data_IF_553386627160
#
_entry.id   IF_553386627160
#
_cell.length_a   1.000
_cell.length_b   1.000
_cell.length_c   1.000
_cell.angle_alpha   90.00
_cell.angle_beta   90.00
_cell.angle_gamma   90.00
#
_symmetry.space_group_name_H-M   'P 1'
#
loop_
_entity.id
_entity.type
_entity.pdbx_description
1 polymer ?
#
# COMPACT_ATOMS: atom_id res chain seq x y z
N UNK A 1 21.31 8.12 -19.17
CA UNK A 1 21.13 7.40 -20.17
C UNK A 1 21.96 6.26 -20.27
N UNK A 2 21.69 4.86 -20.41
CA UNK A 2 22.88 4.14 -20.23
C UNK A 2 22.06 3.86 -21.91
N UNK A 3 23.22 3.51 -23.14
CA UNK A 3 22.66 2.93 -24.86
C UNK A 3 22.79 2.07 -24.29
N UNK A 4 21.61 1.45 -23.59
CA UNK A 4 21.43 -0.75 -23.66
C UNK A 4 20.51 -0.60 -24.95
N UNK A 5 21.40 -1.36 -25.86
CA UNK A 5 20.38 -1.67 -27.34
C UNK A 5 18.92 -2.38 -26.95
N UNK A 6 19.23 -3.36 -26.05
CA UNK A 6 18.17 -4.11 -25.92
C UNK A 6 17.18 -3.51 -24.16
N UNK A 7 15.84 -4.03 -24.36
CA UNK A 7 15.01 -3.59 -22.98
C UNK A 7 15.57 -4.12 -22.15
N UNK A 8 14.69 -3.46 -20.81
CA UNK A 8 15.08 -4.25 -19.66
C UNK A 8 13.84 -5.02 -19.48
N UNK A 9 14.14 -6.59 -19.08
CA UNK A 9 13.14 -7.44 -18.94
C UNK A 9 12.70 -7.65 -17.26
N UNK A 10 11.32 -7.24 -16.93
CA UNK A 10 11.32 -7.72 -15.58
C UNK A 10 10.13 -8.96 -15.24
N UNK A 11 10.48 -9.17 -14.15
CA UNK A 11 9.53 -10.75 -14.21
C UNK A 11 8.92 -10.38 -12.89
N UNK A 12 7.53 -9.97 -12.79
CA UNK A 12 6.87 -9.94 -11.25
C UNK A 12 6.24 -11.50 -11.05
N UNK A 13 6.63 -11.61 -9.62
CA UNK A 13 5.99 -12.38 -9.09
C UNK A 13 4.63 -11.63 -7.85
N UNK A 14 3.62 -11.65 -8.02
CA UNK A 14 2.47 -11.13 -7.08
C UNK A 14 1.66 -11.85 -6.53
N UNK A 15 0.51 -11.62 -5.79
CA UNK A 15 -0.13 -12.22 -4.92
C UNK A 15 -1.15 -12.26 -5.60
N UNK A 16 -2.48 -11.37 -6.10
CA UNK A 16 -3.29 -11.36 -6.49
C UNK A 16 -3.39 -10.22 -7.62
N UNK A 17 -4.08 -9.94 -8.68
CA UNK A 17 -4.25 -8.60 -9.58
C UNK A 17 -4.81 -7.49 -8.82
N UNK A 18 -4.26 -6.55 -7.93
CA UNK A 18 -5.20 -5.28 -7.50
C UNK A 18 -4.98 -4.54 -8.01
N UNK A 19 -5.83 -3.56 -8.27
CA UNK A 19 -6.48 -2.41 -9.04
C UNK A 19 -4.85 -1.89 -8.83
N UNK A 20 -4.75 -0.97 -7.67
CA UNK A 20 -3.30 -0.43 -7.80
C UNK A 20 -1.96 -0.84 -7.93
N UNK A 21 -2.02 -2.00 -7.72
CA UNK A 21 -0.90 -2.69 -8.43
C UNK A 21 -0.91 -2.82 -9.98
N UNK A 22 -1.83 -3.05 -10.91
CA UNK A 22 -2.47 -3.44 -12.08
C UNK A 22 -1.78 -2.13 -12.93
N UNK A 23 -2.28 -1.10 -12.49
CA UNK A 23 -2.13 0.08 -12.87
C UNK A 23 -0.31 0.55 -12.81
N UNK A 24 0.30 0.53 -11.67
CA UNK A 24 1.55 0.31 -11.77
C UNK A 24 2.63 0.07 -12.75
N UNK A 25 2.21 -1.38 -12.62
CA UNK A 25 2.85 -2.87 -13.44
C UNK A 25 2.46 -2.14 -15.11
N UNK A 26 1.29 -1.42 -15.23
CA UNK A 26 1.00 -1.26 -16.69
C UNK A 26 2.12 0.09 -17.15
N UNK A 27 1.79 0.61 -16.32
CA UNK A 27 2.71 2.21 -16.23
C UNK A 27 4.14 1.77 -16.42
N UNK A 28 4.54 0.64 -15.97
CA UNK A 28 6.10 0.03 -16.29
C UNK A 28 5.78 -0.61 -17.66
N UNK A 29 5.10 -1.41 -18.01
CA UNK A 29 4.99 -1.98 -18.91
C UNK A 29 4.99 -1.10 -20.43
N UNK A 30 4.02 -0.08 -20.57
CA UNK A 30 4.45 1.04 -21.15
C UNK A 30 5.52 1.85 -21.44
N UNK A 31 6.21 1.80 -20.59
CA UNK A 31 7.74 2.73 -20.93
C UNK A 31 8.12 2.15 -21.91
N UNK A 32 9.45 2.61 -22.54
CA UNK A 32 10.16 3.00 -23.75
C UNK A 32 11.16 2.26 -23.04
N UNK A 33 11.73 0.94 -24.10
CA UNK A 33 12.81 0.42 -23.78
C UNK A 33 12.67 -0.74 -22.08
N UNK A 34 11.04 -1.10 -21.41
CA UNK A 34 10.92 -1.75 -20.86
C UNK A 34 9.98 -2.91 -21.20
N UNK A 35 10.31 -4.55 -20.56
CA UNK A 35 9.20 -5.38 -20.69
C UNK A 35 8.94 -5.90 -19.79
N UNK A 36 7.90 -6.13 -18.82
CA UNK A 36 7.22 -6.67 -18.15
C UNK A 36 6.60 -7.62 -18.01
N UNK A 37 6.74 -8.58 -17.20
CA UNK A 37 5.84 -9.85 -16.92
C UNK A 37 5.41 -9.94 -15.58
N UNK A 38 4.13 -10.60 -15.25
CA UNK A 38 3.07 -10.45 -13.93
C UNK A 38 2.36 -11.26 -13.90
N UNK A 39 3.35 -12.52 -12.97
CA UNK A 39 2.89 -13.56 -12.73
C UNK A 39 1.95 -13.49 -11.03
N UNK A 40 0.68 -13.91 -11.25
CA UNK A 40 -0.58 -13.83 -10.30
C UNK A 40 -0.46 -15.09 -9.66
N UNK A 41 -0.44 -15.03 -8.17
CA UNK A 41 -0.17 -16.44 -7.38
C UNK A 41 -2.07 -16.97 -7.61
N UNK A 42 -2.88 -16.30 -7.56
CA UNK A 42 -4.44 -16.07 -7.47
C UNK A 42 -4.95 -15.32 -8.26
N UNK A 43 -6.06 -15.36 -8.56
CA UNK A 43 -6.90 -14.45 -9.65
C UNK A 43 -7.99 -13.90 -8.48
N UNK A 44 -8.02 -14.50 -7.13
CA UNK A 44 -9.30 -14.11 -6.31
C UNK A 44 -8.45 -13.09 -5.36
N UNK A 45 -8.62 -12.21 -4.59
CA UNK A 45 -8.50 -11.64 -3.53
C UNK A 45 -9.37 -12.12 -2.35
N UNK A 46 -8.81 -12.10 -1.10
CA UNK A 46 -9.60 -12.87 0.21
C UNK A 46 -10.56 -11.54 0.50
N UNK A 47 -9.13 -10.63 1.07
CA UNK A 47 -9.86 -9.81 1.57
C UNK A 47 -10.67 -8.47 1.39
N UNK A 48 -10.51 -8.51 0.05
CA UNK A 48 -11.32 -7.27 -0.97
C UNK A 48 -12.05 -8.47 -1.84
N UNK A 49 -13.75 -7.69 -2.02
CA UNK A 49 -14.28 -8.27 -3.10
C UNK A 49 -13.86 -7.75 -4.79
N UNK A 50 -12.73 -7.46 -4.88
CA UNK A 50 -12.76 -6.74 -6.18
C UNK A 50 -13.24 -7.76 -6.95
N UNK A 51 -14.10 -6.98 -8.13
CA UNK A 51 -14.58 -7.08 -9.68
C UNK A 51 -13.28 -8.42 -10.59
N UNK A 52 -13.39 -9.75 -11.13
CA UNK A 52 -12.97 -10.04 -11.79
C UNK A 52 -12.40 -9.42 -13.23
N UNK A 53 -11.20 -8.74 -13.31
CA UNK A 53 -10.86 -8.21 -14.28
C UNK A 53 -9.91 -9.01 -15.43
N UNK A 54 -10.46 -8.85 -16.60
CA UNK A 54 -9.08 -9.18 -18.05
C UNK A 54 -8.00 -8.67 -17.35
N UNK A 55 -7.14 -9.66 -17.79
CA UNK A 55 -6.11 -9.55 -17.43
C UNK A 55 -4.99 -9.44 -19.27
N UNK A 56 -4.19 -7.85 -18.75
CA UNK A 56 -3.45 -7.36 -19.75
C UNK A 56 -2.62 -8.48 -20.35
N UNK A 57 -2.11 -8.52 -21.09
CA UNK A 57 -1.25 -9.27 -22.20
C UNK A 57 -0.04 -9.87 -21.75
N UNK A 58 0.46 -8.59 -20.58
CA UNK A 58 1.76 -8.80 -19.68
C UNK A 58 1.27 -9.72 -18.40
N UNK A 59 0.06 -9.71 -18.34
CA UNK A 59 -0.10 -10.86 -16.90
C UNK A 59 -0.74 -11.97 -17.26
N UNK A 60 -0.58 -12.93 -16.22
CA UNK A 60 -0.72 -14.09 -16.20
C UNK A 60 -1.06 -14.95 -14.73
N UNK A 61 -1.73 -15.70 -14.91
CA UNK A 61 -2.37 -16.57 -13.75
C UNK A 61 -1.60 -17.44 -13.77
N UNK A 62 -0.57 -18.49 -12.57
CA UNK A 62 -0.05 -19.14 -12.51
C UNK A 62 -1.06 -20.48 -12.23
N UNK A 63 -0.94 -21.32 -12.59
CA UNK A 63 -1.49 -22.82 -12.08
C UNK A 63 -1.40 -22.81 -10.67
N UNK A 64 -2.21 -23.25 -10.05
CA UNK A 64 -2.25 -23.67 -8.25
C UNK A 64 -3.56 -23.81 -7.51
N UNK A 65 -3.53 -23.82 -6.44
CA UNK A 65 -4.92 -24.23 -5.19
C UNK A 65 -4.14 -23.19 -4.47
N UNK A 66 -5.52 -22.66 -3.60
CA UNK A 66 -5.79 -21.92 -2.57
C UNK A 66 -6.20 -23.27 -1.50
N UNK A 67 -4.96 -23.51 0.04
CA UNK A 67 -4.93 -24.53 0.66
C UNK A 67 -5.72 -23.36 2.12
N UNK A 68 -6.98 -23.94 2.51
CA UNK A 68 -7.43 -23.00 4.35
C UNK A 68 -6.93 -24.07 4.81
N UNK A 69 -6.23 -23.19 6.11
CA UNK A 69 -5.72 -23.77 7.40
C UNK A 69 -6.23 -23.18 8.50
N UNK A 70 -7.39 -23.49 8.80
CA UNK A 70 -8.19 -22.27 9.83
C UNK A 70 -8.37 -20.90 9.43
N UNK A 71 -7.97 -20.08 9.85
CA UNK A 71 -7.85 -18.48 9.30
C UNK A 71 -6.85 -18.31 8.39
N UNK A 72 -5.56 -19.11 8.20
CA UNK A 72 -4.78 -19.13 7.47
C UNK A 72 -4.94 -20.01 5.94
N UNK A 73 -4.52 -19.06 4.81
CA UNK A 73 -4.71 -19.49 3.70
C UNK A 73 -2.85 -19.15 3.12
N UNK A 74 -2.70 -20.42 2.54
CA UNK A 74 -1.84 -20.44 1.55
C UNK A 74 -2.03 -20.92 0.18
N UNK A 75 -1.14 -20.15 -0.28
CA UNK A 75 -1.11 -20.85 -2.31
C UNK A 75 -0.34 -21.52 -2.40
N UNK A 76 -0.59 -22.40 -3.50
CA UNK A 76 0.31 -23.59 -3.49
C UNK A 76 0.20 -23.36 -5.13
N UNK A 77 1.00 -22.65 -5.86
CA UNK A 77 1.50 -22.98 -7.38
C UNK A 77 2.39 -23.79 -7.45
N UNK A 78 2.10 -24.84 -8.51
CA UNK A 78 2.95 -26.39 -9.28
C UNK A 78 3.85 -25.70 -10.16
N UNK A 79 3.33 -25.20 -10.98
CA UNK A 79 4.36 -24.56 -11.61
C UNK A 79 4.54 -23.05 -11.68
N UNK A 80 6.10 -22.64 -11.52
CA UNK A 80 7.02 -20.91 -11.03
C UNK A 80 7.59 -20.31 -12.44
N UNK A 81 7.33 -18.53 -12.77
CA UNK A 81 8.18 -19.06 -13.67
C UNK A 81 9.55 -18.93 -13.56
N UNK A 82 9.90 -19.56 -14.73
CA UNK A 82 11.29 -19.47 -15.26
C UNK A 82 11.83 -17.64 -15.20
N UNK A 83 12.55 -17.51 -14.16
CA UNK A 83 12.77 -15.94 -14.06
C UNK A 83 14.53 -15.95 -14.21
N UNK A 84 14.97 -16.68 -15.30
CA UNK A 84 16.52 -16.90 -15.60
C UNK A 84 16.42 -15.81 -17.11
N UNK A 85 15.20 -15.95 -18.08
CA UNK A 85 14.49 -15.03 -18.83
C UNK A 85 14.44 -13.38 -18.99
N UNK A 86 14.51 -13.12 -17.56
CA UNK A 86 14.64 -11.58 -17.16
C UNK A 86 15.98 -11.31 -16.79
N UNK A 87 15.88 -9.98 -16.79
CA UNK A 87 16.97 -9.19 -16.15
C UNK A 87 17.15 -8.95 -14.64
N UNK A 88 15.84 -8.46 -14.37
CA UNK A 88 15.32 -8.59 -12.98
C UNK A 88 14.55 -9.68 -12.49
N UNK A 89 14.24 -10.06 -11.56
CA UNK A 89 13.03 -10.75 -10.60
C UNK A 89 12.63 -10.07 -9.44
N UNK A 90 11.19 -9.36 -9.71
CA UNK A 90 10.43 -8.94 -8.45
C UNK A 90 9.67 -10.04 -7.01
N UNK A 91 10.14 -10.26 -5.98
CA UNK A 91 8.74 -10.95 -5.54
C UNK A 91 8.49 -9.55 -4.68
N UNK A 92 7.09 -9.70 -5.15
CA UNK A 92 5.65 -8.62 -4.13
C UNK A 92 5.15 -10.09 -3.90
N UNK A 93 4.80 -10.55 -2.97
CA UNK A 93 4.25 -11.66 -1.77
C UNK A 93 5.06 -11.70 -0.53
N UNK A 94 4.05 -12.57 0.12
CA UNK A 94 4.17 -12.68 1.34
C UNK A 94 5.97 -13.81 1.01
N UNK A 95 6.76 -12.97 2.45
CA UNK A 95 8.02 -13.80 2.30
C UNK A 95 7.50 -15.30 2.77
N UNK A 96 6.43 -15.91 3.26
CA UNK A 96 5.87 -17.11 3.81
C UNK A 96 5.33 -17.81 2.86
N UNK A 97 5.09 -17.25 1.72
CA UNK A 97 4.53 -17.72 0.74
C UNK A 97 5.18 -19.14 0.33
N UNK A 98 4.78 -20.24 0.17
CA UNK A 98 5.87 -21.49 -0.48
C UNK A 98 6.18 -21.31 -1.83
N UNK A 99 5.50 -20.30 -2.64
CA UNK A 99 6.49 -20.46 -4.06
C UNK A 99 7.94 -18.98 -4.00
N UNK A 100 7.22 -18.02 -3.19
CA UNK A 100 8.52 -17.14 -2.68
C UNK A 100 9.37 -18.24 -1.99
N UNK A 101 9.01 -19.11 -0.70
CA UNK A 101 9.95 -20.02 -0.15
C UNK A 101 10.94 -20.45 -1.17
N UNK A 102 10.51 -21.46 -1.93
CA UNK A 102 10.73 -22.11 -2.96
C UNK A 102 11.98 -21.18 -4.11
N UNK A 103 11.46 -20.08 -4.49
CA UNK A 103 12.04 -19.06 -5.38
C UNK A 103 13.29 -18.69 -4.97
N UNK A 104 12.95 -18.05 -3.76
CA UNK A 104 13.75 -17.19 -2.69
C UNK A 104 15.65 -18.45 -2.47
N UNK A 105 14.99 -19.82 -2.55
CA UNK A 105 15.87 -21.11 -2.09
C UNK A 105 16.75 -21.78 -3.06
N UNK A 106 15.95 -21.99 -4.63
CA UNK A 106 16.18 -22.40 -5.83
C UNK A 106 16.21 -22.15 -7.05
N UNK A 107 15.61 -20.99 -7.06
CA UNK A 107 14.34 -20.58 -8.60
C UNK A 107 15.41 -19.62 -9.09
N UNK A 108 16.17 -18.69 -7.80
CA UNK A 108 16.65 -17.88 -8.30
C UNK A 108 18.16 -17.11 -8.24
N UNK A 109 19.25 -18.28 -8.54
CA UNK A 109 20.57 -18.29 -8.50
C UNK A 109 21.16 -17.33 -9.37
N UNK A 110 20.62 -17.52 -10.54
CA UNK A 110 21.45 -16.69 -11.50
C UNK A 110 20.79 -15.83 -12.05
N UNK A 111 19.57 -14.92 -11.18
CA UNK A 111 18.82 -14.42 -12.01
C UNK A 111 18.82 -13.09 -10.70
N UNK A 112 19.46 -11.80 -11.15
CA UNK A 112 19.36 -10.51 -9.69
C UNK A 112 17.88 -10.45 -9.50
N UNK A 113 17.88 -10.41 -8.22
CA UNK A 113 16.11 -9.98 -7.54
C UNK A 113 15.86 -9.25 -6.47
N UNK A 114 14.66 -8.61 -6.04
CA UNK A 114 14.30 -7.82 -5.20
C UNK A 114 13.37 -8.37 -4.52
N UNK A 115 13.28 -8.45 -3.03
CA UNK A 115 12.15 -8.40 -2.06
C UNK A 115 11.05 -7.09 -2.22
N UNK A 116 9.85 -6.83 -2.97
CA UNK A 116 9.39 -5.63 -2.63
C UNK A 116 7.84 -6.19 -1.37
N UNK A 117 8.26 -5.30 -0.52
CA UNK A 117 7.11 -6.36 0.55
C UNK A 117 7.20 -4.65 1.62
N UNK A 118 5.48 -4.76 2.04
CA UNK A 118 5.43 -4.14 3.43
C UNK A 118 6.18 -4.09 4.90
N UNK A 119 6.55 -3.17 5.61
CA UNK A 119 6.87 -3.68 7.00
C UNK A 119 6.63 -4.74 7.43
N UNK A 120 7.80 -5.58 7.92
CA UNK A 120 7.81 -6.60 8.87
C UNK A 120 7.19 -6.38 10.00
N UNK A 121 6.34 -7.45 10.45
CA UNK A 121 5.44 -7.18 11.62
C UNK A 121 6.10 -7.82 13.28
N UNK A 122 6.62 -6.73 13.82
CA UNK A 122 7.36 -7.52 15.24
C UNK A 122 6.18 -8.39 15.64
N UNK A 123 7.14 -9.61 16.16
CA UNK A 123 6.56 -10.45 16.57
C UNK A 123 6.02 -10.87 18.15
N UNK A 124 4.83 -11.28 18.85
CA UNK A 124 4.84 -10.89 20.06
C UNK A 124 5.68 -11.88 21.04
N UNK A 125 5.65 -12.97 20.78
CA UNK A 125 7.16 -14.16 21.11
C UNK A 125 8.05 -14.64 20.54
N UNK A 126 8.85 -15.28 21.31
CA UNK A 126 10.19 -15.31 20.81
C UNK A 126 9.96 -16.77 20.07
N UNK A 127 9.02 -18.13 19.72
CA UNK A 127 9.02 -18.95 18.80
C UNK A 127 8.44 -18.36 17.68
N UNK A 128 7.78 -17.06 17.43
CA UNK A 128 7.09 -16.81 16.34
C UNK A 128 8.30 -15.43 15.53
N UNK A 129 9.01 -15.24 16.54
CA UNK A 129 10.35 -14.30 15.94
C UNK A 129 11.21 -15.19 15.44
N UNK A 130 11.44 -16.55 15.77
CA UNK A 130 12.35 -17.63 15.54
C UNK A 130 11.93 -17.91 14.03
N UNK A 131 10.61 -18.33 14.23
CA UNK A 131 10.16 -18.29 12.60
C UNK A 131 10.32 -17.56 11.78
N UNK A 132 10.17 -16.36 11.95
CA UNK A 132 10.10 -15.32 11.10
C UNK A 132 11.44 -14.97 10.82
N UNK A 133 12.39 -15.03 11.37
CA UNK A 133 13.75 -15.29 10.79
C UNK A 133 14.32 -16.40 9.88
N UNK A 134 13.57 -17.07 10.66
CA UNK A 134 14.05 -18.89 9.68
C UNK A 134 13.75 -18.35 8.04
N UNK A 135 12.08 -17.59 8.01
CA UNK A 135 11.42 -17.34 6.76
C UNK A 135 12.03 -16.32 6.38
N UNK A 136 12.44 -15.03 6.59
CA UNK A 136 12.97 -13.72 6.10
C UNK A 136 14.41 -14.08 5.72
N UNK A 137 15.48 -15.54 6.40
CA UNK A 137 16.55 -15.44 6.45
C UNK A 137 17.10 -15.95 4.91
N UNK A 138 16.07 -15.61 3.55
CA UNK A 138 17.07 -15.77 2.46
C UNK A 138 16.80 -14.31 1.66
N UNK A 139 16.23 -13.74 2.68
CA UNK A 139 16.31 -12.09 2.10
C UNK A 139 17.66 -11.79 2.27
N UNK A 140 18.77 -12.15 2.55
CA UNK A 140 19.86 -12.03 2.81
C UNK A 140 20.31 -12.45 1.47
N UNK A 141 20.27 -12.62 0.58
CA UNK A 141 20.47 -13.54 -0.97
C UNK A 141 19.78 -12.45 -2.18
N UNK A 142 18.65 -11.66 -1.41
CA UNK A 142 18.47 -10.62 -2.52
C UNK A 142 19.21 -9.48 -2.70
N UNK A 143 19.56 -9.20 -3.78
CA UNK A 143 20.17 -8.15 -4.55
C UNK A 143 19.58 -6.81 -4.14
N UNK A 144 18.52 -6.45 -3.71
CA UNK A 144 18.01 -5.92 -3.26
C UNK A 144 16.87 -5.66 -2.53
N UNK A 145 16.21 -4.91 -1.34
CA UNK A 145 14.88 -5.21 -0.85
C UNK A 145 14.34 -3.55 -0.64
N UNK A 146 12.84 -4.03 -1.48
CA UNK A 146 11.71 -2.86 -1.64
C UNK A 146 10.86 -2.47 -0.47
N UNK A 147 11.24 -1.58 0.33
CA UNK A 147 10.04 -1.38 1.29
C UNK A 147 9.06 -0.62 0.41
N UNK A 148 7.70 -0.60 0.52
CA UNK A 148 6.78 -0.44 0.75
C UNK A 148 6.45 0.95 1.99
N UNK A 149 6.97 2.06 1.12
CA UNK A 149 6.90 3.48 2.52
C UNK A 149 8.36 3.43 3.06
N UNK A 150 8.25 4.17 3.53
CA UNK A 150 9.30 4.99 4.60
C UNK A 150 9.53 3.35 6.01
N UNK A 151 8.39 3.11 6.27
CA UNK A 151 7.81 2.95 7.41
C UNK A 151 8.40 1.39 7.14
N UNK A 152 8.76 0.59 5.98
CA UNK A 152 8.91 -0.25 6.03
C UNK A 152 10.44 -0.60 5.37
N UNK A 153 10.58 0.20 4.60
CA UNK A 153 12.14 0.78 4.92
C UNK A 153 13.43 0.32 5.60
N UNK A 154 12.47 1.34 6.88
CA UNK A 154 13.28 1.12 8.40
C UNK A 154 13.37 -0.49 9.35
N UNK A 155 11.94 -0.67 8.70
CA UNK A 155 11.85 -2.43 9.51
C UNK A 155 12.65 -3.32 8.67
N UNK A 156 12.89 -2.80 7.67
CA UNK A 156 13.83 -4.17 6.57
C UNK A 156 15.37 -3.29 7.09
N UNK A 157 15.65 -2.22 7.34
CA UNK A 157 17.26 -1.71 7.56
C UNK A 157 17.55 -2.21 9.41
N UNK A 158 16.96 -2.48 9.82
CA UNK A 158 16.82 -2.99 11.19
C UNK A 158 17.00 -4.59 11.06
N UNK A 159 16.29 -5.36 10.14
CA UNK A 159 16.90 -6.68 10.33
C UNK A 159 17.54 -7.08 9.39
N UNK A 160 18.12 -6.21 8.09
CA UNK A 160 18.97 -6.37 7.13
C UNK A 160 19.53 -5.32 6.42
N UNK A 161 20.94 -4.86 7.35
CA UNK A 161 21.64 -4.00 7.52
C UNK A 161 22.47 -3.24 6.68
N UNK A 162 22.87 -4.63 5.84
CA UNK A 162 23.59 -4.88 4.78
C UNK A 162 23.47 -5.12 3.43
N UNK A 163 22.29 -4.97 3.21
CA UNK A 163 21.07 -4.97 2.27
C UNK A 163 21.14 -3.55 1.42
N UNK A 164 20.94 -3.24 0.08
CA UNK A 164 20.80 -2.10 -0.86
C UNK A 164 18.90 -2.32 -0.09
N UNK A 165 18.96 -1.47 0.39
CA UNK A 165 16.70 -1.02 0.34
C UNK A 165 16.51 0.59 -0.49
N UNK A 166 15.09 0.36 -1.07
CA UNK A 166 14.85 1.10 -2.28
C UNK A 166 13.61 1.57 -1.15
N UNK A 167 12.98 2.93 -1.50
CA UNK A 167 11.52 3.39 -1.31
C UNK A 167 10.96 3.17 -2.14
N UNK A 168 9.96 2.21 -1.97
CA UNK A 168 9.09 1.85 -3.33
C UNK A 168 7.74 1.87 -3.00
N UNK A 169 6.74 2.69 -2.51
CA UNK A 169 5.61 2.69 -2.06
C UNK A 169 4.45 2.47 -3.35
N UNK A 170 3.08 1.86 -2.86
CA UNK A 170 2.31 2.20 -4.15
C UNK A 170 1.93 3.53 -4.47
N UNK A 171 2.13 3.61 -5.81
CA UNK A 171 1.65 4.44 -6.56
C UNK A 171 0.21 4.16 -7.24
N UNK A 172 -0.76 4.72 -7.60
CA UNK A 172 -2.02 4.36 -8.04
C UNK A 172 -2.51 5.82 -8.85
N UNK A 173 -3.35 5.47 -10.28
CA UNK A 173 -3.55 6.37 -10.54
C UNK A 173 -4.80 7.72 -10.04
N UNK A 174 -4.22 8.89 -9.72
CA UNK A 174 -5.22 9.61 -8.99
C UNK A 174 -5.67 10.75 -9.67
N UNK A 175 -5.54 10.87 -11.15
CA UNK A 175 -6.85 11.48 -11.84
C UNK A 175 -8.22 11.93 -11.59
N UNK A 176 -8.71 10.60 -11.43
CA UNK A 176 -10.29 10.67 -11.32
C UNK A 176 -10.20 11.46 -9.98
N UNK A 177 -9.42 11.03 -9.23
CA UNK A 177 -9.64 11.48 -7.39
C UNK A 177 -9.51 13.41 -7.29
N UNK A 178 -8.58 13.95 -8.65
CA UNK A 178 -8.28 14.96 -8.95
C UNK A 178 -9.47 15.59 -9.77
N UNK A 179 -9.77 14.77 -10.46
CA UNK A 179 -10.85 15.37 -11.20
C UNK A 179 -12.33 15.40 -10.33
N UNK A 180 -12.77 15.08 -9.45
CA UNK A 180 -13.85 14.90 -8.53
C UNK A 180 -13.75 15.87 -7.61
N UNK A 181 -12.65 16.74 -7.28
CA UNK A 181 -12.85 17.43 -6.79
C UNK A 181 -13.45 18.88 -6.41
N UNK A 182 -14.41 18.50 -5.63
CA UNK A 182 -15.79 19.34 -5.56
C UNK A 182 -15.37 20.85 -4.83
N UNK A 183 -15.76 22.19 -5.43
CA UNK A 183 -15.97 22.83 -3.88
C UNK A 183 -16.84 22.84 -3.23
N UNK A 184 -16.27 22.95 -1.81
CA UNK A 184 -17.01 22.67 -0.63
C UNK A 184 -18.54 23.54 -0.71
N UNK A 185 -18.83 22.69 0.11
CA UNK A 185 -20.80 22.06 0.17
C UNK A 185 -21.06 23.25 1.76
N UNK A 186 -22.02 24.33 1.83
CA UNK A 186 -22.73 24.75 2.26
C UNK A 186 -23.31 24.18 3.63
N UNK A 187 -22.60 23.22 4.90
CA UNK A 187 -23.01 22.12 5.64
C UNK A 187 -22.27 21.78 6.40
N UNK A 188 -22.84 20.47 7.30
CA UNK A 188 -22.01 19.85 8.05
C UNK A 188 -20.41 19.60 7.50
N UNK A 189 -19.65 19.57 8.82
CA UNK A 189 -18.24 19.21 7.81
C UNK A 189 -17.90 17.95 7.91
N UNK A 190 -18.00 17.15 6.59
CA UNK A 190 -18.52 15.69 6.25
C UNK A 190 -17.04 15.26 6.33
N UNK A 191 -16.82 14.24 7.60
CA UNK A 191 -15.74 13.27 7.82
C UNK A 191 -16.07 12.31 7.16
N UNK A 192 -14.94 11.78 6.12
CA UNK A 192 -14.75 10.27 5.15
C UNK A 192 -13.83 9.09 5.70
N UNK A 193 -14.77 8.15 6.37
CA UNK A 193 -13.25 6.98 6.29
C UNK A 193 -13.87 6.06 5.57
N UNK A 194 -12.88 5.40 4.53
CA UNK A 194 -12.86 4.27 3.10
C UNK A 194 -11.75 3.04 3.66
N UNK A 195 -12.66 2.01 4.18
CA UNK A 195 -12.05 0.71 4.40
C UNK A 195 -13.29 -0.15 5.01
N UNK A 196 -12.41 -1.85 5.47
CA UNK A 196 -12.91 -2.61 6.18
C UNK A 196 -13.81 -2.51 7.21
N UNK A 197 -14.91 -1.92 7.82
CA UNK A 197 -15.16 -1.21 9.15
C UNK A 197 -14.87 -2.81 9.99
N UNK A 198 -14.07 -3.24 10.34
CA UNK A 198 -12.91 -3.92 11.62
C UNK A 198 -12.17 -3.40 12.08
N UNK A 199 -12.03 -3.58 13.54
CA UNK A 199 -11.29 -3.38 14.85
C UNK A 199 -9.96 -2.91 14.69
N UNK A 200 -9.51 -3.29 13.71
CA UNK A 200 -8.06 -3.02 13.06
C UNK A 200 -7.93 -2.25 12.57
N UNK A 201 -8.82 -1.69 11.71
CA UNK A 201 -9.42 -0.04 11.26
C UNK A 201 -9.49 0.69 11.86
N UNK A 202 -9.74 0.60 13.15
CA UNK A 202 -9.82 1.25 14.10
C UNK A 202 -11.28 2.16 13.88
N UNK A 203 -12.12 1.44 13.52
CA UNK A 203 -13.89 2.04 13.18
C UNK A 203 -14.40 2.18 14.55
N UNK A 204 -13.78 1.68 15.62
CA UNK A 204 -14.71 1.68 17.18
C UNK A 204 -14.17 3.05 17.81
N UNK A 205 -12.60 3.59 17.12
CA UNK A 205 -12.50 4.78 17.64
C UNK A 205 -12.71 5.85 17.52
N UNK A 206 -13.44 5.42 16.11
CA UNK A 206 -13.64 6.65 14.94
C UNK A 206 -14.77 6.78 15.40
N UNK A 207 -15.93 6.34 15.87
CA UNK A 207 -16.94 6.00 16.50
C UNK A 207 -17.32 7.09 17.80
N UNK A 208 -16.64 6.73 19.06
CA UNK A 208 -15.61 7.32 19.75
C UNK A 208 -15.99 8.34 19.92
N UNK A 209 -14.98 8.75 18.76
CA UNK A 209 -14.58 10.14 18.52
C UNK A 209 -15.28 11.25 18.07
N UNK A 210 -15.83 10.38 17.05
CA UNK A 210 -17.17 11.14 16.77
C UNK A 210 -18.49 11.39 17.45
N UNK A 211 -19.08 10.48 18.20
CA UNK A 211 -19.86 10.82 19.25
C UNK A 211 -19.81 11.90 20.19
N UNK A 212 -18.37 11.69 20.67
CA UNK A 212 -18.05 12.87 21.45
C UNK A 212 -17.94 14.33 21.27
N UNK A 213 -17.78 14.34 19.57
CA UNK A 213 -17.72 15.55 18.67
C UNK A 213 -19.48 16.22 18.38
N UNK A 214 -20.26 15.17 18.41
CA UNK A 214 -21.60 15.57 18.30
C UNK A 214 -22.01 16.30 19.51
N UNK A 215 -21.75 15.22 20.65
CA UNK A 215 -21.81 15.88 22.38
C UNK A 215 -21.76 17.05 22.54
N UNK A 216 -20.15 17.70 21.63
CA UNK A 216 -19.68 18.54 21.86
C UNK A 216 -20.38 19.99 21.16
N UNK A 217 -21.55 19.74 19.97
CA UNK A 217 -22.14 20.48 19.55
C UNK A 217 -21.11 20.60 18.20
N UNK A 218 -20.37 19.94 17.53
CA UNK A 218 -20.18 20.22 16.85
C UNK A 218 -20.82 20.00 15.09
N UNK A 219 -20.77 20.85 14.67
CA UNK A 219 -21.72 20.73 13.36
C UNK A 219 -21.33 19.40 12.05
N UNK A 220 -21.13 18.17 12.26
CA UNK A 220 -20.40 17.22 11.49
C UNK A 220 -21.62 16.03 11.01
N UNK A 221 -20.89 15.04 9.82
CA UNK A 221 -21.21 13.94 9.54
C UNK A 221 -20.35 13.15 9.17
N UNK A 222 -20.29 11.67 9.50
CA UNK A 222 -19.51 10.84 9.08
C UNK A 222 -19.96 9.79 8.04
N UNK A 223 -18.99 9.63 7.24
CA UNK A 223 -19.46 8.47 6.05
C UNK A 223 -18.70 7.17 6.36
N UNK A 224 -19.11 6.61 5.93
CA UNK A 224 -18.40 5.42 6.09
C UNK A 224 -18.40 4.43 4.95
N UNK A 225 -17.44 3.94 4.41
CA UNK A 225 -16.86 3.67 2.77
C UNK A 225 -16.72 2.27 3.14
N UNK A 226 -16.91 0.97 2.89
CA UNK A 226 -16.46 -0.15 2.95
C UNK A 226 -17.23 -1.41 3.30
N UNK A 227 -16.74 -2.38 3.82
CA UNK A 227 -17.29 -3.75 4.39
C UNK A 227 -17.69 -3.77 5.37
N UNK A 228 -19.10 -3.40 5.64
CA UNK A 228 -19.70 -3.05 7.21
C UNK A 228 -19.20 -4.18 8.63
N UNK A 229 -18.31 -5.64 8.06
CA UNK A 229 -17.71 -6.40 8.59
C UNK A 229 -18.61 -6.45 10.35
N UNK A 230 -17.88 -5.90 10.83
CA UNK A 230 -17.98 -5.23 12.85
C UNK A 230 -18.67 -3.87 12.91
N UNK A 231 -18.82 -3.49 11.73
CA UNK A 231 -19.75 -2.45 12.45
C UNK A 231 -21.56 -2.41 13.05
N UNK A 232 -21.95 -3.42 12.61
CA UNK A 232 -23.30 -3.20 13.38
C UNK A 232 -23.08 -3.49 14.75
N UNK A 233 -21.91 -3.86 15.58
CA UNK A 233 -21.26 -4.22 17.15
C UNK A 233 -20.52 -3.40 17.28
N UNK A 234 -20.62 -2.34 16.61
CA UNK A 234 -19.65 -1.41 17.33
C UNK A 234 -20.98 0.24 17.27
N UNK A 235 -21.66 -0.22 16.29
CA UNK A 235 -22.82 0.93 15.95
C UNK A 235 -24.04 0.57 17.43
N UNK A 236 -23.61 -0.19 18.00
CA UNK A 236 -24.64 -0.96 19.11
C UNK A 236 -24.64 0.00 20.57
N UNK A 237 -23.55 1.14 20.51
CA UNK A 237 -22.88 1.24 21.65
C UNK A 237 -22.94 3.12 21.43
N UNK A 238 -23.45 3.31 20.11
CA UNK A 238 -23.34 4.75 19.72
C UNK A 238 -24.64 5.81 19.93
N UNK A 239 -25.21 6.80 20.55
CA UNK A 239 -26.26 7.40 21.02
C UNK A 239 -26.91 8.07 19.74
N UNK A 240 -28.24 8.04 20.15
CA UNK A 240 -29.02 7.88 19.06
C UNK A 240 -28.59 9.20 18.08
N UNK A 241 -28.48 10.56 18.96
CA UNK A 241 -27.91 11.69 17.75
C UNK A 241 -26.78 11.78 17.01
N UNK A 242 -25.57 10.71 17.77
CA UNK A 242 -24.44 10.33 16.61
C UNK A 242 -24.94 9.60 15.43
N UNK A 243 -25.60 8.67 15.60
CA UNK A 243 -26.18 7.82 14.80
C UNK A 243 -26.96 8.31 13.71
N UNK A 244 -27.89 9.38 13.55
CA UNK A 244 -28.72 9.90 13.23
C UNK A 244 -27.59 11.18 11.88
N UNK A 245 -26.19 10.58 12.68
CA UNK A 245 -25.51 11.52 11.49
C UNK A 245 -24.65 10.92 10.60
N UNK A 246 -24.52 9.25 10.81
CA UNK A 246 -23.64 8.68 10.08
C UNK A 246 -24.54 7.82 9.49
N UNK A 247 -23.41 7.56 8.26
CA UNK A 247 -23.90 7.51 6.73
C UNK A 247 -22.91 6.35 6.36
N UNK A 248 -23.49 5.19 6.77
CA UNK A 248 -22.59 3.93 6.43
C UNK A 248 -23.42 3.52 5.26
N UNK A 249 -22.77 3.82 4.02
CA UNK A 249 -22.52 3.15 2.25
C UNK A 249 -22.29 2.09 1.96
N UNK A 250 -21.89 1.21 2.87
CA UNK A 250 -21.62 -0.19 2.68
C UNK A 250 -19.96 -0.15 1.47
N UNK A 251 -19.93 -1.64 0.87
CA UNK A 251 -18.98 -1.81 0.00
C UNK A 251 -19.66 -0.58 -1.40
N UNK A 252 -18.72 0.36 -2.05
CA UNK A 252 -18.76 0.80 -3.45
C UNK A 252 -17.54 0.29 -4.14
N UNK A 253 -17.99 0.19 -5.39
CA UNK A 253 -16.65 -0.27 -6.80
C UNK A 253 -16.28 1.33 -6.63
N UNK A 254 -14.88 0.87 -7.09
CA UNK A 254 -13.52 1.57 -7.35
C UNK A 254 -13.94 2.89 -8.13
N UNK A 255 -14.85 2.84 -9.58
CA UNK A 255 -15.38 3.75 -9.93
C UNK A 255 -16.71 4.88 -9.18
N UNK A 256 -16.80 4.45 -8.19
CA UNK A 256 -18.06 5.59 -6.80
C UNK A 256 -17.01 5.96 -6.11
N UNK A 257 -15.41 5.61 -5.77
CA UNK A 257 -14.91 6.35 -4.83
C UNK A 257 -14.04 7.77 -5.15
N UNK A 258 -13.88 8.30 -6.30
CA UNK A 258 -13.58 9.45 -6.38
C UNK A 258 -14.77 10.96 -5.84
N UNK A 259 -16.03 10.16 -6.71
CA UNK A 259 -17.47 10.95 -6.18
C UNK A 259 -17.66 11.46 -4.57
N UNK A 260 -17.35 10.07 -3.79
CA UNK A 260 -17.11 9.90 -2.44
C UNK A 260 -15.82 10.70 -1.73
N UNK A 261 -15.03 10.98 -2.14
CA UNK A 261 -13.52 11.37 -1.94
C UNK A 261 -14.08 12.67 -2.07
N UNK A 262 -14.06 13.21 -3.27
CA UNK A 262 -14.67 14.59 -3.77
C UNK A 262 -15.52 15.53 -2.87
N UNK A 263 -16.84 14.53 -2.05
CA UNK A 263 -17.66 15.52 -1.67
C UNK A 263 -17.00 15.25 -0.15
N UNK A 264 -16.61 15.20 0.51
CA UNK A 264 -15.58 14.99 1.54
C UNK A 264 -14.69 16.35 2.27
N UNK A 265 -14.60 16.71 3.30
CA UNK A 265 -13.99 17.48 3.66
C UNK A 265 -12.91 16.74 4.57
N UNK A 266 -12.42 15.96 5.32
CA UNK A 266 -11.60 15.38 6.14
C UNK A 266 -11.56 14.10 5.73
N UNK A 267 -10.60 13.42 5.33
CA UNK A 267 -10.32 12.22 5.26
C UNK A 267 -10.15 11.69 6.71
N UNK A 268 -10.18 10.46 7.40
CA UNK A 268 -9.85 9.44 8.23
C UNK A 268 -9.64 7.86 8.38
N UNK A 269 -8.48 7.74 8.96
CA UNK A 269 -7.77 6.93 8.88
C UNK A 269 -7.11 6.12 10.25
N UNK A 270 -7.87 6.08 11.59
CA UNK A 270 -7.35 5.69 12.54
C UNK A 270 -6.91 4.27 12.88
N UNK A 271 -6.50 3.40 11.80
CA UNK A 271 -6.18 2.11 12.05
C UNK A 271 -5.37 1.70 13.11
N UNK A 272 -5.43 0.98 14.00
CA UNK A 272 -4.57 0.22 14.76
C UNK A 272 -2.96 -0.60 13.40
N UNK A 273 -3.43 -1.09 12.50
CA UNK A 273 -2.31 -1.76 11.83
C UNK A 273 -2.46 -1.36 10.31
N UNK A 274 -1.63 -0.85 9.45
CA UNK A 274 -2.27 -1.28 7.84
C UNK A 274 -0.73 -1.18 6.99
N UNK A 275 -0.67 -1.87 6.34
CA UNK A 275 0.97 -2.29 5.65
C UNK A 275 1.15 -0.64 4.86
N UNK A 276 0.02 -0.43 4.31
CA UNK A 276 0.64 0.60 3.48
C UNK A 276 -0.71 1.80 3.73
N UNK A 277 -1.96 1.19 3.36
CA UNK A 277 -3.14 2.15 3.23
C UNK A 277 -3.29 3.24 2.10
N UNK A 278 -3.41 2.13 0.92
CA UNK A 278 -3.92 2.57 -0.38
C UNK A 278 -5.16 3.89 -0.15
N UNK A 279 -5.71 3.98 0.08
CA UNK A 279 -7.13 4.98 0.37
C UNK A 279 -6.03 6.16 1.03
N UNK A 280 -5.01 6.45 1.15
CA UNK A 280 -4.40 7.65 1.79
C UNK A 280 -3.94 8.26 0.05
N UNK A 281 -3.54 7.69 -0.62
CA UNK A 281 -3.28 7.99 -2.08
C UNK A 281 -4.61 8.59 -2.58
N UNK A 282 -5.73 8.09 -2.54
CA UNK A 282 -7.18 8.24 -3.16
C UNK A 282 -7.39 9.87 -1.98
N UNK A 283 -7.44 9.74 -0.93
CA UNK A 283 -7.62 11.28 -0.34
C UNK A 283 -6.38 12.14 -0.76
N UNK A 284 -5.52 12.04 -0.93
CA UNK A 284 -4.00 13.00 -1.33
C UNK A 284 -4.57 13.69 -2.65
N UNK A 285 -5.25 11.89 -3.65
CA UNK A 285 -5.62 12.29 -5.02
C UNK A 285 -7.13 13.58 -4.96
N UNK A 286 -7.61 13.47 -4.20
CA UNK A 286 -8.77 13.95 -3.69
C UNK A 286 -8.46 15.43 -3.22
N UNK A 287 -7.52 16.08 -2.71
CA UNK A 287 -6.93 17.25 -2.06
C UNK A 287 -7.61 17.05 -0.40
N UNK A 288 -7.85 16.41 0.24
CA UNK A 288 -8.75 16.49 1.33
C UNK A 288 -7.24 16.36 2.50
N UNK A 289 -7.57 17.30 3.52
CA UNK A 289 -6.87 16.89 4.92
C UNK A 289 -7.33 15.88 5.30
N UNK A 290 -5.74 14.70 6.29
CA UNK A 290 -5.92 13.95 5.99
C UNK A 290 -5.68 13.75 7.73
N UNK A 291 -6.43 12.93 8.32
CA UNK A 291 -6.01 12.24 9.77
C UNK A 291 -5.92 11.12 9.81
N UNK A 292 -4.59 10.82 10.11
CA UNK A 292 -4.22 9.15 10.02
C UNK A 292 -3.34 8.92 11.07
N UNK A 293 -3.68 7.39 11.49
CA UNK A 293 -2.25 6.81 12.66
C UNK A 293 -1.43 6.65 12.19
N UNK A 294 -0.22 7.17 12.58
CA UNK A 294 0.80 6.53 13.10
C UNK A 294 1.31 5.46 12.38
N UNK A 295 0.14 4.10 12.23
CA UNK A 295 0.10 2.80 12.47
C UNK A 295 0.36 2.65 10.95
N UNK A 296 -0.41 3.57 10.53
CA UNK A 296 -0.18 3.41 8.86
C UNK A 296 0.73 3.67 7.85
N UNK A 297 1.51 3.02 7.44
CA UNK A 297 2.53 2.78 6.63
C UNK A 297 2.17 4.24 5.47
N UNK A 298 1.79 4.54 4.83
CA UNK A 298 1.14 5.62 3.91
C UNK A 298 1.22 6.98 4.37
N UNK A 299 1.08 6.87 5.86
CA UNK A 299 0.76 8.03 6.86
C UNK A 299 2.17 8.95 7.02
N UNK A 300 3.68 8.26 7.00
CA UNK A 300 4.93 8.44 7.03
C UNK A 300 5.41 8.83 5.54
N UNK A 301 4.83 8.86 4.22
CA UNK A 301 5.21 9.20 3.56
C UNK A 301 4.10 10.19 2.85
N UNK A 302 2.59 10.37 3.30
CA UNK A 302 2.23 11.24 2.82
C UNK A 302 1.15 12.21 3.70
N UNK A 303 1.73 12.22 4.74
CA UNK A 303 0.98 13.14 5.86
C UNK A 303 2.12 13.69 6.45
N UNK A 304 2.52 14.55 5.63
CA UNK A 304 3.30 15.69 6.39
C UNK A 304 2.03 16.76 7.75
N UNK A 305 2.75 16.53 9.29
CA UNK A 305 1.89 17.30 10.10
C UNK A 305 2.59 18.77 10.01
N UNK A 306 0.53 19.67 10.18
CA UNK A 306 0.62 20.61 9.99
C UNK A 306 0.68 21.45 8.84
N UNK A 307 1.01 20.82 7.75
CA UNK A 307 0.81 21.22 6.01
C UNK A 307 0.05 20.85 5.33
N UNK A 308 -0.29 19.36 5.58
CA UNK A 308 -1.52 18.13 5.01
C UNK A 308 -2.28 17.91 5.60
N UNK A 309 -2.41 17.38 7.10
CA UNK A 309 -2.71 16.96 8.55
C UNK A 309 -1.83 16.36 9.51
N UNK A 310 -2.38 15.53 9.96
CA UNK A 310 -1.87 15.08 11.02
C UNK A 310 -1.52 13.58 11.40
N UNK A 311 -0.61 13.11 12.02
CA UNK A 311 -0.58 11.76 12.47
C UNK A 311 -0.81 11.55 14.08
N UNK A 312 -1.97 10.87 14.20
CA UNK A 312 -2.33 10.04 15.84
C UNK A 312 -1.46 9.21 16.50
N UNK A 313 -1.70 8.94 17.64
CA UNK A 313 -1.24 7.81 18.39
C UNK A 313 -2.20 6.49 18.08
N UNK A 314 -1.48 5.36 17.55
CA UNK A 314 -2.38 4.19 17.04
C UNK A 314 -3.19 3.89 18.10
N UNK A 315 -4.26 3.38 18.19
CA UNK A 315 -5.46 2.60 19.00
C UNK A 315 -5.70 3.78 20.17
N UNK A 316 -5.61 5.07 20.33
CA UNK A 316 -5.80 5.96 21.06
C UNK A 316 -7.43 6.61 20.57
N UNK A 317 -8.15 6.90 21.12
CA UNK A 317 -9.36 7.57 20.94
C UNK A 317 -9.35 9.12 20.94
N UNK A 318 -8.62 9.52 22.51
CA UNK A 318 -8.32 10.88 22.49
C UNK A 318 -7.62 11.87 21.67
N UNK A 319 -6.51 11.26 21.16
CA UNK A 319 -5.74 11.96 20.00
C UNK A 319 -6.63 12.49 18.99
N UNK A 320 -7.24 11.45 18.71
CA UNK A 320 -8.19 11.27 17.32
C UNK A 320 -9.41 12.08 17.59
N UNK A 321 -10.17 12.06 18.78
CA UNK A 321 -11.08 13.26 19.15
C UNK A 321 -10.10 14.75 18.78
N UNK A 322 -9.34 15.19 19.86
CA UNK A 322 -8.42 16.00 19.81
C UNK A 322 -8.27 16.63 18.15
N UNK A 323 -8.08 15.69 17.35
CA UNK A 323 -7.31 16.00 15.87
C UNK A 323 -8.64 16.32 15.11
N UNK A 324 -10.01 15.49 15.28
CA UNK A 324 -11.25 15.82 14.34
C UNK A 324 -11.87 17.22 15.34
N UNK A 325 -11.95 17.11 16.74
CA UNK A 325 -12.19 18.68 17.09
C UNK A 325 -11.38 19.63 16.51
N UNK A 326 -10.48 19.72 15.98
CA UNK A 326 -9.78 21.01 15.99
C UNK A 326 -9.78 20.80 14.30
N UNK A 327 -9.79 20.36 13.43
CA UNK A 327 -10.11 20.35 11.96
C UNK A 327 -11.83 20.44 11.67
N UNK A 328 -12.36 20.12 12.47
CA UNK A 328 -14.15 19.94 12.34
C UNK A 328 -14.69 22.09 13.13
N UNK A 329 -13.92 21.94 13.64
CA UNK A 329 -14.06 23.54 14.04
C UNK A 329 -13.45 25.21 13.28
N UNK A 330 -12.42 24.05 12.35
CA UNK A 330 -11.53 25.01 11.99
C UNK A 330 -11.15 25.02 10.23
N UNK A 331 -12.44 26.09 9.47
CA UNK A 331 -12.43 26.21 7.88
C UNK A 331 -10.95 26.54 7.71
N UNK A 332 -10.12 27.69 7.83
CA UNK A 332 -9.18 28.03 7.57
C UNK A 332 -7.84 26.82 7.92
N UNK A 333 -7.77 26.06 8.78
CA UNK A 333 -7.32 25.04 8.94
C UNK A 333 -7.83 23.96 7.53
N UNK A 334 -8.29 23.35 7.22
CA UNK A 334 -8.77 22.42 6.83
C UNK A 334 -8.67 23.25 5.33
N UNK A 335 -8.46 24.46 4.95
CA UNK A 335 -8.08 24.99 3.44
C UNK A 335 -6.93 24.77 3.44
N UNK A 336 -6.00 25.46 4.43
CA UNK A 336 -4.53 25.36 4.45
C UNK A 336 -4.00 23.56 4.41
N UNK A 337 -5.13 22.80 4.94
CA UNK A 337 -4.28 21.71 4.81
C UNK A 337 -4.65 20.84 3.07
N UNK A 338 -5.92 21.08 2.87
CA UNK A 338 -6.20 20.96 1.31
C UNK A 338 -5.22 21.21 0.69
N UNK A 339 -4.86 22.73 0.37
CA UNK A 339 -3.39 23.35 -0.20
C UNK A 339 -2.40 22.40 -0.54
N UNK A 340 -2.49 22.03 1.06
CA UNK A 340 -0.70 21.08 1.50
C UNK A 340 -1.13 19.68 0.71
N UNK A 341 -2.15 19.28 1.24
CA UNK A 341 -2.43 17.81 -0.30
C UNK A 341 -2.65 17.90 -1.69
N UNK A 342 -2.81 19.00 -1.91
CA UNK A 342 -2.94 19.27 -3.69
C UNK A 342 -1.75 19.55 -3.74
N UNK A 343 -0.67 20.18 -3.63
CA UNK A 343 0.85 20.46 -3.16
C UNK A 343 1.78 19.38 -3.54
N UNK A 344 1.21 18.04 -2.56
CA UNK A 344 1.79 17.08 -2.23
C UNK A 344 1.42 15.84 -3.73
N UNK A 345 0.57 16.15 -3.88
CA UNK A 345 -0.42 15.13 -4.55
C UNK A 345 0.58 15.36 -6.27
N UNK A 346 0.91 16.37 -6.41
CA UNK A 346 2.09 16.37 -7.65
C UNK A 346 3.50 15.17 -8.02
N UNK A 347 3.78 14.83 -6.58
CA UNK A 347 5.23 14.55 -6.68
C UNK A 347 4.77 12.71 -6.73
N UNK A 348 3.20 12.57 -6.62
CA UNK A 348 2.53 11.37 -5.94
C UNK A 348 1.90 10.30 -7.50
N UNK A 349 2.68 10.93 -8.96
CA UNK A 349 2.17 10.36 -9.61
C UNK A 349 2.60 9.19 -10.56
N UNK A 350 1.72 8.21 -10.99
CA UNK A 350 2.06 6.76 -11.60
C UNK A 350 3.59 7.05 -12.20
N UNK A 351 4.03 7.84 -12.72
CA UNK A 351 4.85 8.20 -13.76
C UNK A 351 6.72 8.27 -12.63
N UNK A 352 5.90 8.91 -11.08
CA UNK A 352 7.07 9.07 -10.73
C UNK A 352 6.91 7.72 -9.65
N UNK A 353 6.12 6.60 -9.92
CA UNK A 353 6.36 5.35 -9.13
C UNK A 353 7.41 4.26 -10.19
N UNK A 354 6.81 4.90 -11.46
CA UNK A 354 7.90 3.91 -12.38
C UNK A 354 9.12 4.66 -11.99
N UNK A 355 9.51 5.75 -12.48
CA UNK A 355 10.91 6.49 -12.19
C UNK A 355 11.42 5.80 -11.13
N UNK A 356 10.50 5.52 -10.12
CA UNK A 356 11.31 5.07 -8.67
C UNK A 356 11.55 3.44 -8.89
N UNK A 357 11.11 2.94 -9.62
CA UNK A 357 11.32 1.14 -9.77
C UNK A 357 12.49 1.53 -11.25
N UNK A 358 12.36 1.76 -12.02
CA UNK A 358 13.55 2.22 -13.43
C UNK A 358 14.70 2.84 -12.80
N UNK A 359 14.90 3.43 -11.75
CA UNK A 359 16.41 4.31 -10.94
C UNK A 359 16.78 2.45 -10.29
N UNK A 360 16.10 1.89 -9.34
CA UNK A 360 16.36 0.59 -8.66
C UNK A 360 16.76 -0.71 -9.65
N UNK A 361 16.16 -0.51 -10.47
CA UNK A 361 16.45 -1.59 -12.03
C UNK A 361 17.53 -1.44 -12.54
N UNK A 362 17.82 0.03 -12.83
CA UNK A 362 19.44 0.30 -13.47
C UNK A 362 20.39 -0.05 -12.64
N UNK A 363 20.38 0.17 -11.40
CA UNK A 363 21.51 0.24 -10.78
C UNK A 363 21.72 -1.14 -9.95
N UNK A 364 20.47 -1.56 -10.32
CA UNK A 364 20.88 -3.44 -9.59
C UNK A 364 21.52 -4.16 -10.52
N UNK A 365 21.08 -3.60 -11.98
CA UNK A 365 21.28 -4.47 -12.86
C UNK A 365 22.41 -4.18 -13.61
N UNK A 366 23.17 -2.87 -13.32
CA UNK A 366 24.16 -2.13 -13.90
C UNK A 366 25.41 -2.74 -12.47
N UNK A 367 25.27 -3.04 -11.35
CA UNK A 367 25.94 -3.57 -10.27
C UNK A 367 26.46 -5.04 -10.82
N UNK A 368 25.51 -6.32 -11.13
CA UNK A 368 25.63 -7.27 -11.63
C UNK A 368 26.19 -7.39 -12.80
N UNK A 369 26.12 -6.83 -13.91
CA UNK A 369 26.92 -6.39 -15.01
C UNK A 369 28.47 -6.06 -14.91
N UNK A 370 28.98 -5.54 -13.74
CA UNK A 370 30.44 -5.27 -13.44
C UNK A 370 31.23 -6.06 -12.57
N UNK A 371 30.05 -7.12 -11.53
CA UNK A 371 30.92 -8.42 -10.94
C UNK A 371 31.11 -9.47 -11.75
N UNK A 372 30.11 -9.63 -12.67
CA UNK A 372 30.31 -10.65 -14.18
C UNK A 372 31.54 -10.50 -14.94
N UNK A 373 31.59 -9.30 -14.71
CA UNK A 373 33.17 -9.03 -15.90
C UNK A 373 33.75 -9.40 -15.24
N UNK A 374 34.61 -8.56 -13.55
CA UNK A 374 35.22 -8.81 -13.01
C UNK A 374 35.93 -9.75 -13.00
N UNK A 375 34.97 -11.22 -12.91
CA UNK A 375 35.40 -12.64 -12.54
C UNK A 375 35.77 -13.21 -13.81
N UNK A 376 34.92 -12.89 -15.17
CA UNK A 376 35.80 -13.58 -16.75
C UNK A 376 37.51 -12.57 -16.67
N UNK A 377 37.60 -11.50 -16.50
CA UNK A 377 39.00 -10.83 -16.29
C UNK A 377 39.58 -11.70 -15.46
N UNK A 378 39.66 -12.65 -14.45
CA UNK A 378 40.75 -12.96 -13.48
C UNK A 378 40.79 -14.42 -13.87
N UNK A 379 40.10 -15.03 -14.60
CA UNK A 379 40.17 -16.59 -15.14
C UNK A 379 40.79 -17.22 -16.26
N UNK A 380 41.75 -16.05 -17.11
CA UNK A 380 42.59 -15.94 -18.37
C UNK A 380 44.40 -15.68 -17.47
N UNK A 381 44.26 -16.11 -16.68
CA UNK A 381 45.85 -16.28 -16.20
C UNK A 381 46.49 -17.63 -15.97
N UNK A 382 46.29 -18.68 -16.29
CA UNK A 382 46.74 -19.73 -15.93
C UNK A 382 47.25 -20.99 -17.58
#
# INVERSE_FOLDING_TARGET
>A
MNDRSSPYRIGVLSVVPSPYQRELFSALAARPGVEVAVFYQSAESIDNPWPEAELAPHEHLLPGRRVSYGRKRLYVNWELPDFEAYDLAVLNTSYASTSAQWLMRTGLSDTPWVFWGERMRTQPNMWRRIGQRMLTSPLRAADAIAGIGSLAVASYREAFPEQPLYNIPYFTDLTDFVDARNQRSTGPVTLLFCGQMIKRKGVDLLLGAFERLVEDGADVELRLVGREADLPDFMHRVGSEAKSRIDALGFRPPEELPALFGDADVFVLPSRHDGWGVVVNEALGAGLPIICSEAVGAAHDLVEPGRNGVRVEAGRERPLYEALREVATSEALRERWAEGTRALCQDWTLGAGVDRWMHAVEEIVATESHSAAHLTNHGGHE
#
